data_IF_458382426718
#
_entry.id   IF_458382426718
#
_cell.length_a   1.000
_cell.length_b   1.000
_cell.length_c   1.000
_cell.angle_alpha   90.00
_cell.angle_beta   90.00
_cell.angle_gamma   90.00
#
_symmetry.space_group_name_H-M   'P 1'
#
loop_
_entity.id
_entity.type
_entity.pdbx_description
1 polymer ?
#
# COMPACT_ATOMS: atom_id res chain seq x y z
N UNK A 1 8.29 0.89 -13.65
CA UNK A 1 8.34 -0.03 -13.06
C UNK A 1 8.80 -1.03 -13.26
N UNK A 2 9.23 -1.90 -12.74
CA UNK A 2 10.18 -3.30 -13.53
C UNK A 2 9.27 -4.03 -12.69
N UNK A 3 8.87 -4.71 -13.67
CA UNK A 3 7.48 -5.68 -13.07
C UNK A 3 8.08 -7.12 -13.43
N UNK A 4 9.76 -7.54 -13.37
CA UNK A 4 10.19 -8.84 -13.47
C UNK A 4 10.11 -9.63 -14.70
N UNK A 5 9.86 -8.44 -15.49
CA UNK A 5 9.75 -9.32 -17.29
C UNK A 5 10.53 -8.92 -17.75
N UNK A 6 11.89 -9.37 -19.12
CA UNK A 6 12.74 -8.93 -20.12
C UNK A 6 12.38 -7.77 -20.47
N UNK A 7 11.28 -8.40 -21.51
CA UNK A 7 10.92 -7.43 -22.40
C UNK A 7 10.11 -5.88 -21.69
N UNK A 8 9.77 -5.88 -20.09
CA UNK A 8 9.47 -4.41 -19.66
C UNK A 8 10.81 -3.90 -19.22
N UNK A 9 12.16 -3.94 -19.25
CA UNK A 9 12.96 -3.76 -18.88
C UNK A 9 13.65 -2.31 -19.73
N UNK A 10 12.73 -1.34 -19.57
CA UNK A 10 12.86 -0.53 -21.02
C UNK A 10 12.63 0.93 -19.60
N UNK A 11 13.41 1.77 -20.37
CA UNK A 11 13.57 3.39 -19.52
C UNK A 11 12.00 4.05 -20.40
N UNK A 12 10.85 4.56 -19.73
CA UNK A 12 10.13 4.98 -19.73
C UNK A 12 10.68 6.87 -20.26
N UNK A 13 9.84 6.91 -21.27
CA UNK A 13 9.77 8.74 -21.63
C UNK A 13 9.80 9.26 -20.78
N UNK A 14 8.24 8.98 -20.40
CA UNK A 14 7.27 10.23 -19.19
C UNK A 14 7.54 9.17 -17.74
N UNK A 15 7.29 10.19 -16.97
CA UNK A 15 7.27 9.90 -15.29
C UNK A 15 5.58 9.58 -15.40
N UNK A 16 5.34 8.61 -14.97
CA UNK A 16 3.74 8.07 -14.30
C UNK A 16 3.06 9.08 -13.45
N UNK A 17 1.99 9.41 -13.42
CA UNK A 17 1.27 10.24 -13.22
C UNK A 17 1.53 10.76 -11.29
N UNK A 18 1.66 9.67 -10.35
CA UNK A 18 1.87 9.50 -9.16
C UNK A 18 3.36 10.31 -9.09
N UNK A 19 4.31 9.83 -9.97
CA UNK A 19 5.66 10.09 -9.86
C UNK A 19 5.54 11.51 -10.30
N UNK A 20 4.94 12.14 -11.19
CA UNK A 20 4.61 13.58 -11.72
C UNK A 20 4.84 14.58 -10.70
N UNK A 21 3.33 13.95 -9.96
CA UNK A 21 2.60 14.70 -8.86
C UNK A 21 4.04 14.89 -7.20
N UNK A 22 4.27 13.91 -7.41
CA UNK A 22 5.04 13.77 -5.76
C UNK A 22 6.40 14.28 -6.41
N UNK A 23 7.39 14.49 -7.52
CA UNK A 23 8.23 15.43 -7.86
C UNK A 23 7.74 16.59 -7.75
N UNK A 24 6.32 17.49 -8.35
CA UNK A 24 5.65 18.61 -8.19
C UNK A 24 5.83 18.95 -6.34
N UNK A 25 5.59 17.98 -5.56
CA UNK A 25 5.36 18.40 -4.34
C UNK A 25 7.25 18.70 -3.47
N UNK A 26 7.97 18.37 -4.27
CA UNK A 26 9.41 18.26 -4.08
C UNK A 26 10.08 17.31 -3.15
N UNK A 27 9.03 15.35 -3.68
CA UNK A 27 9.84 14.36 -2.86
C UNK A 27 10.84 14.02 -3.92
N UNK A 28 11.72 13.58 -3.12
CA UNK A 28 13.00 13.10 -3.06
C UNK A 28 13.00 11.63 -3.74
N UNK A 29 12.61 10.94 -5.12
CA UNK A 29 12.51 9.49 -5.68
C UNK A 29 14.02 9.20 -5.75
N UNK A 30 15.01 8.26 -4.40
CA UNK A 30 16.01 7.95 -4.64
C UNK A 30 16.16 6.41 -5.13
N UNK A 31 15.04 5.61 -5.21
CA UNK A 31 14.83 3.79 -5.08
C UNK A 31 13.84 3.53 -5.94
N UNK A 32 14.01 2.56 -6.50
CA UNK A 32 12.81 1.68 -7.29
C UNK A 32 13.44 0.42 -6.64
N UNK A 33 11.81 0.05 -6.04
CA UNK A 33 11.89 -0.97 -5.30
C UNK A 33 11.84 -2.63 -5.98
N UNK A 34 12.27 -3.74 -5.61
CA UNK A 34 11.83 -4.84 -6.65
C UNK A 34 10.29 -5.67 -6.08
N UNK A 35 9.67 -6.34 -6.94
CA UNK A 35 8.56 -6.56 -7.35
C UNK A 35 8.71 -8.54 -7.53
N UNK A 36 7.49 -9.21 -7.51
CA UNK A 36 7.42 -10.34 -7.77
C UNK A 36 7.41 -10.20 -9.93
N UNK A 37 8.01 -11.22 -10.61
CA UNK A 37 7.76 -11.07 -11.54
C UNK A 37 6.43 -10.99 -12.26
N UNK A 38 5.64 -10.38 -13.23
CA UNK A 38 3.99 -10.35 -13.72
C UNK A 38 3.15 -9.68 -12.31
N UNK A 39 3.86 -9.07 -11.19
CA UNK A 39 3.12 -8.37 -9.94
C UNK A 39 2.46 -9.78 -9.12
N UNK A 40 1.51 -10.60 -10.19
CA UNK A 40 0.38 -11.66 -9.09
C UNK A 40 0.66 -12.44 -8.14
N UNK A 41 1.75 -11.95 -6.99
CA UNK A 41 2.14 -12.91 -6.40
C UNK A 41 2.27 -12.18 -5.05
N UNK A 42 2.24 -13.01 -4.09
CA UNK A 42 2.21 -12.48 -2.70
C UNK A 42 3.73 -12.76 -1.98
N UNK A 43 4.31 -12.72 -2.86
CA UNK A 43 5.75 -12.47 -2.54
C UNK A 43 7.04 -12.10 -3.50
N UNK A 44 8.14 -11.79 -3.84
CA UNK A 44 8.62 -10.98 -4.31
C UNK A 44 9.98 -11.29 -4.48
N UNK A 45 9.54 -12.18 -6.07
CA UNK A 45 11.08 -12.71 -6.71
C UNK A 45 10.55 -12.49 -8.35
N UNK A 46 11.78 -12.44 -9.05
CA UNK A 46 11.69 -12.62 -10.73
C UNK A 46 13.56 -12.40 -10.63
N UNK A 47 13.17 -13.31 -12.07
CA UNK A 47 14.35 -13.41 -12.44
C UNK A 47 15.81 -12.83 -13.26
N UNK A 48 15.03 -11.27 -13.04
CA UNK A 48 16.13 -9.64 -13.18
C UNK A 48 16.84 -9.74 -12.23
N UNK A 49 16.08 -9.01 -11.04
CA UNK A 49 16.72 -8.67 -9.68
C UNK A 49 16.81 -9.51 -8.89
N UNK A 50 16.49 -10.73 -8.66
CA UNK A 50 16.15 -12.26 -7.79
C UNK A 50 15.08 -11.58 -6.10
N UNK A 51 15.54 -12.34 -5.52
CA UNK A 51 14.64 -12.66 -4.26
C UNK A 51 14.72 -11.30 -3.36
N UNK A 52 13.50 -10.61 -3.22
CA UNK A 52 13.56 -10.14 -2.09
C UNK A 52 13.52 -10.26 -0.34
N UNK A 53 14.18 -9.98 0.54
CA UNK A 53 14.05 -10.90 1.76
C UNK A 53 13.20 -9.97 3.01
N UNK A 54 12.66 -11.18 3.74
CA UNK A 54 11.88 -9.97 4.79
C UNK A 54 12.64 -8.69 5.85
N UNK A 55 13.08 -7.99 6.14
CA UNK A 55 13.91 -7.45 7.00
C UNK A 55 14.36 -7.96 8.46
N UNK A 56 12.93 -8.18 8.84
CA UNK A 56 12.72 -9.36 9.83
C UNK A 56 13.32 -10.57 10.43
N UNK A 57 13.12 -11.54 9.00
CA UNK A 57 13.78 -12.62 9.12
C UNK A 57 14.29 -12.90 7.62
N UNK A 58 15.20 -13.17 7.10
CA UNK A 58 15.77 -13.67 5.53
C UNK A 58 15.46 -14.59 5.27
N UNK A 59 14.94 -15.59 6.33
CA UNK A 59 13.96 -17.01 5.56
C UNK A 59 12.94 -16.72 4.88
N UNK A 60 11.97 -14.93 5.39
CA UNK A 60 10.28 -15.35 5.28
C UNK A 60 10.34 -14.42 4.00
N UNK A 61 9.64 -14.68 3.42
CA UNK A 61 9.10 -13.75 2.63
C UNK A 61 8.81 -12.27 2.99
N UNK A 62 9.01 -10.88 2.37
CA UNK A 62 8.36 -9.63 2.79
C UNK A 62 6.79 -9.41 2.34
N UNK A 63 6.37 -10.68 1.60
CA UNK A 63 5.19 -10.31 0.96
C UNK A 63 5.22 -9.30 -0.39
N UNK A 64 4.02 -9.44 -0.93
CA UNK A 64 4.36 -9.12 -2.17
C UNK A 64 2.90 -8.37 -3.05
N UNK A 65 2.65 -7.55 -3.59
CA UNK A 65 3.40 -7.47 -5.26
C UNK A 65 4.71 -6.54 -4.44
N UNK A 66 4.44 -5.10 -3.72
CA UNK A 66 5.09 -4.11 -3.16
C UNK A 66 6.11 -5.13 -2.11
N UNK A 67 6.92 -5.90 -1.64
CA UNK A 67 7.42 -6.86 -1.19
C UNK A 67 8.91 -5.57 -0.87
N UNK A 68 9.39 -5.35 -2.25
CA UNK A 68 10.53 -4.32 -2.29
C UNK A 68 9.99 -3.43 -1.43
N UNK A 69 9.28 -2.59 -1.45
CA UNK A 69 8.29 -1.37 -0.81
C UNK A 69 8.41 -1.73 0.63
N UNK A 70 7.61 -2.83 0.82
CA UNK A 70 7.58 -3.87 2.73
C UNK A 70 8.68 -3.90 2.94
N UNK A 71 9.81 -4.10 2.60
CA UNK A 71 11.49 -4.37 3.20
C UNK A 71 12.23 -3.48 3.14
N UNK A 72 11.90 -2.50 2.26
CA UNK A 72 12.54 -0.95 2.44
C UNK A 72 12.09 0.05 3.99
N UNK A 73 10.78 0.00 3.56
CA UNK A 73 10.27 0.86 4.55
C UNK A 73 10.03 0.07 6.03
N UNK A 74 9.65 -0.80 6.30
CA UNK A 74 9.42 -1.92 7.45
C UNK A 74 11.39 -1.90 7.90
N UNK A 75 12.05 -2.27 6.75
CA UNK A 75 13.65 -2.34 7.29
C UNK A 75 14.24 -0.92 7.68
N UNK A 76 13.68 0.13 7.59
CA UNK A 76 13.73 1.60 8.03
C UNK A 76 14.77 2.06 7.09
N UNK A 77 15.09 1.85 5.63
CA UNK A 77 15.58 2.37 4.29
C UNK A 77 15.13 3.05 3.75
N UNK A 78 13.53 3.33 4.18
CA UNK A 78 12.63 4.82 3.12
C UNK A 78 11.89 5.02 4.74
N UNK A 79 11.33 6.45 4.38
CA UNK A 79 10.16 7.17 5.78
C UNK A 79 8.91 6.40 4.76
N UNK A 80 9.11 6.58 3.45
CA UNK A 80 7.76 6.42 3.24
C UNK A 80 7.70 5.65 1.79
N UNK A 81 7.09 4.48 0.96
CA UNK A 81 6.71 4.07 -0.05
C UNK A 81 5.81 4.27 -0.67
N UNK A 82 6.13 3.61 -1.98
CA UNK A 82 4.28 3.98 -2.89
C UNK A 82 4.32 2.48 -3.59
N UNK A 83 3.22 2.15 -3.24
CA UNK A 83 2.98 0.79 -3.57
C UNK A 83 1.61 0.48 -4.13
N UNK A 84 1.69 -0.38 -5.10
CA UNK A 84 -0.36 -0.51 -5.59
C UNK A 84 -0.42 -1.93 -5.41
N UNK A 85 -2.20 -2.10 -5.06
CA UNK A 85 -3.08 -2.93 -4.06
C UNK A 85 -4.05 -3.30 -5.14
N UNK A 86 -4.18 -4.26 -5.81
CA UNK A 86 -5.61 -5.01 -6.38
C UNK A 86 -6.07 -6.34 -5.49
N UNK A 87 -5.14 -6.80 -4.76
CA UNK A 87 -5.96 -8.24 -3.99
C UNK A 87 -5.05 -8.18 -2.82
N UNK A 88 -4.28 -6.97 -2.47
CA UNK A 88 -4.13 -6.97 -1.04
C UNK A 88 -1.94 -6.90 -1.56
N UNK A 89 -1.66 -5.98 -2.42
CA UNK A 89 -0.49 -5.98 -2.67
C UNK A 89 0.37 -5.21 -1.71
N UNK A 90 -0.69 -4.08 -1.30
CA UNK A 90 0.42 -2.97 -0.28
C UNK A 90 0.03 -3.61 1.05
N UNK A 91 -1.68 -4.46 1.83
CA UNK A 91 -0.92 -4.78 2.99
C UNK A 91 -0.63 -5.91 3.18
N UNK A 92 -0.71 -6.75 2.50
CA UNK A 92 0.51 -7.85 2.33
C UNK A 92 1.80 -8.14 2.60
N UNK A 93 2.35 -7.08 1.91
CA UNK A 93 4.03 -6.88 2.37
C UNK A 93 3.87 -5.41 3.80
N UNK A 94 2.91 -4.98 3.95
CA UNK A 94 2.90 -4.00 5.25
C UNK A 94 3.15 -4.92 6.28
N UNK A 95 1.98 -5.73 6.61
CA UNK A 95 1.87 -6.40 7.56
C UNK A 95 3.21 -8.03 7.72
N UNK A 96 3.62 -8.38 6.32
CA UNK A 96 4.68 -8.76 6.73
C UNK A 96 6.10 -8.24 7.22
N UNK A 97 6.58 -7.06 7.10
CA UNK A 97 7.42 -6.22 7.02
C UNK A 97 7.15 -4.74 8.06
N UNK A 98 5.79 -5.39 8.98
CA UNK A 98 5.63 -4.66 10.19
C UNK A 98 5.94 -3.03 10.01
N UNK A 99 4.82 -2.41 9.05
CA UNK A 99 4.69 -1.19 8.58
C UNK A 99 3.54 -1.00 8.31
N UNK A 100 2.85 0.09 8.47
CA UNK A 100 1.66 0.33 8.29
C UNK A 100 1.42 0.74 6.34
N UNK A 101 0.74 -0.02 6.13
CA UNK A 101 -0.03 -0.24 4.60
C UNK A 101 -1.73 0.43 4.38
N UNK A 102 -1.86 1.66 2.98
CA UNK A 102 -3.16 2.05 3.08
C UNK A 102 -3.42 1.44 1.99
N UNK A 103 -4.63 0.97 1.58
CA UNK A 103 -5.32 0.91 0.01
C UNK A 103 -5.87 1.83 0.06
N UNK A 104 -6.08 2.81 -0.51
CA UNK A 104 -7.60 4.11 -0.40
C UNK A 104 -8.39 3.38 -1.27
N UNK A 105 -9.81 4.56 -1.75
CA UNK A 105 -10.55 3.82 -2.22
C UNK A 105 -9.90 4.07 -3.47
N UNK A 106 -10.82 3.09 -4.62
CA UNK A 106 -9.79 3.35 -6.10
C UNK A 106 -10.23 4.33 -6.41
N UNK A 107 -9.09 5.04 -7.59
CA UNK A 107 -9.72 6.54 -8.04
C UNK A 107 -9.30 7.88 -7.49
N UNK A 108 -8.38 6.96 -6.30
CA UNK A 108 -8.16 8.61 -5.22
C UNK A 108 -6.84 8.94 -5.61
N UNK A 109 -5.88 7.73 -6.42
CA UNK A 109 -4.70 8.78 -6.77
C UNK A 109 -4.77 7.49 -8.18
N UNK A 110 -3.66 8.59 -8.84
CA UNK A 110 -3.53 8.26 -10.18
C UNK A 110 -2.79 6.90 -10.59
N UNK A 111 -3.44 5.80 -11.83
CA UNK A 111 -2.14 5.00 -11.60
C UNK A 111 -1.97 4.90 -13.56
N UNK A 112 -1.79 6.33 -13.92
CA UNK A 112 -1.82 5.99 -15.19
C UNK A 112 -0.14 6.62 -15.50
N UNK A 113 0.18 5.76 -16.60
CA UNK A 113 1.70 5.47 -16.61
C UNK A 113 2.54 4.92 -15.60
N UNK A 114 2.00 3.59 -15.13
CA UNK A 114 1.37 2.45 -14.75
C UNK A 114 1.89 1.31 -15.40
N UNK A 115 3.04 0.39 -15.65
CA UNK A 115 2.62 -0.76 -15.87
C UNK A 115 2.22 -1.76 -15.33
N UNK A 116 1.29 -2.58 -15.93
CA UNK A 116 0.51 -3.67 -15.45
C UNK A 116 0.10 -4.67 -16.72
N UNK A 117 0.15 -5.78 -16.43
CA UNK A 117 -0.47 -6.56 -17.48
C UNK A 117 -1.87 -7.25 -17.71
N UNK A 118 -2.85 -6.43 -17.22
CA UNK A 118 -3.84 -6.44 -16.97
C UNK A 118 -4.67 -5.24 -17.58
N UNK A 119 -4.12 -4.44 -18.60
CA UNK A 119 -4.86 -3.42 -19.49
C UNK A 119 -6.06 -3.22 -19.86
N UNK A 120 -6.91 -2.28 -19.40
CA UNK A 120 -8.56 -2.14 -19.44
C UNK A 120 -9.31 -3.13 -19.19
N UNK A 121 -8.60 -3.73 -17.56
CA UNK A 121 -9.65 -4.38 -16.54
C UNK A 121 -10.27 -3.35 -16.00
N UNK A 122 -11.38 -3.57 -15.94
CA UNK A 122 -12.38 -2.33 -14.96
C UNK A 122 -13.45 -3.39 -13.42
N UNK A 123 -13.47 -4.21 -13.67
CA UNK A 123 -14.09 -4.96 -12.78
C UNK A 123 -13.95 -4.97 -11.33
N UNK A 124 -12.28 -5.14 -11.62
CA UNK A 124 -11.26 -4.75 -10.23
C UNK A 124 -10.29 -4.40 -10.11
N UNK A 125 -10.52 -2.83 -9.60
CA UNK A 125 -8.94 -1.87 -10.45
C UNK A 125 -8.29 -1.75 -9.09
N UNK A 126 -7.14 -1.72 -9.86
CA UNK A 126 -6.09 -1.48 -8.60
C UNK A 126 -5.57 -0.03 -8.53
N UNK A 127 -5.11 0.02 -7.39
CA UNK A 127 -4.95 1.44 -6.76
C UNK A 127 -4.08 1.87 -6.10
N UNK A 128 -3.04 2.79 -6.47
CA UNK A 128 -2.16 3.56 -5.61
C UNK A 128 -2.48 3.81 -4.48
N UNK A 129 -1.22 3.67 -3.07
CA UNK A 129 -1.15 3.96 -2.02
C UNK A 129 0.27 3.73 -1.34
N UNK A 130 -0.24 4.14 0.04
CA UNK A 130 1.49 3.95 0.87
C UNK A 130 1.75 3.50 1.48
N UNK A 131 2.92 2.87 2.04
CA UNK A 131 3.35 1.98 3.02
C UNK A 131 4.29 2.93 3.88
N UNK A 132 4.03 3.15 5.29
CA UNK A 132 4.64 4.13 5.81
C UNK A 132 4.75 3.40 7.38
N UNK A 133 6.26 4.08 8.38
CA UNK A 133 6.15 3.56 9.83
C UNK A 133 5.18 4.05 10.61
N UNK A 134 4.85 5.09 10.01
CA UNK A 134 3.12 5.97 11.39
C UNK A 134 2.17 6.07 10.44
N UNK A 135 0.72 6.15 10.79
CA UNK A 135 -0.26 6.42 10.51
C UNK A 135 -0.26 7.59 10.07
N UNK A 136 0.58 9.01 10.78
CA UNK A 136 0.73 9.83 10.52
C UNK A 136 1.63 10.58 9.12
N UNK A 137 2.02 9.45 8.63
CA UNK A 137 2.94 9.52 7.39
C UNK A 137 2.62 9.12 6.78
N UNK A 138 1.40 8.23 6.60
CA UNK A 138 0.50 7.83 5.46
C UNK A 138 -0.93 8.92 5.52
N UNK A 139 -1.43 9.56 6.55
CA UNK A 139 -1.83 10.38 6.53
C UNK A 139 -1.27 12.13 5.23
N UNK A 140 -0.25 12.17 5.53
CA UNK A 140 0.79 13.78 5.24
C UNK A 140 0.92 13.06 3.65
N UNK A 141 0.73 11.59 3.30
CA UNK A 141 1.13 11.48 1.65
C UNK A 141 -0.37 11.75 1.46
N UNK A 142 -1.47 10.97 1.71
CA UNK A 142 -2.62 11.15 0.98
C UNK A 142 -2.58 12.34 1.19
N UNK A 143 -3.01 13.54 2.28
CA UNK A 143 -3.30 15.03 2.26
C UNK A 143 -2.29 15.52 1.01
N UNK A 144 -1.12 15.35 0.96
CA UNK A 144 -0.41 16.14 -0.15
C UNK A 144 -0.25 15.39 -1.30
N UNK A 145 -1.25 14.39 -1.60
CA UNK A 145 -0.87 14.24 -3.35
C UNK A 145 -2.27 14.62 -3.36
N UNK A 146 -3.24 14.48 -2.39
CA UNK A 146 -5.04 14.69 -2.91
C UNK A 146 -4.83 16.54 -3.28
N UNK A 147 -4.61 17.05 -2.22
CA UNK A 147 -4.96 18.46 -2.00
C UNK A 147 -4.44 19.61 -2.71
N UNK A 148 -2.80 19.07 -2.67
CA UNK A 148 -2.24 20.02 -3.10
C UNK A 148 -1.33 19.56 -4.70
N UNK A 149 -1.52 18.54 -4.86
CA UNK A 149 -1.05 17.25 -6.29
C UNK A 149 -2.44 17.37 -6.84
N UNK A 150 -3.39 17.59 -6.74
CA UNK A 150 -5.01 17.22 -7.39
C UNK A 150 -5.38 16.67 -8.43
N UNK A 151 -4.82 15.10 -8.62
CA UNK A 151 -4.91 14.25 -9.22
C UNK A 151 -5.59 14.28 -10.84
N UNK A 152 -6.88 14.73 -10.42
CA UNK A 152 -8.11 15.07 -11.17
C UNK A 152 -7.84 16.24 -12.65
N UNK A 153 -6.95 17.09 -12.24
CA UNK A 153 -6.18 18.04 -13.26
C UNK A 153 -5.16 17.25 -14.48
N UNK A 154 -4.50 16.26 -14.01
CA UNK A 154 -3.39 15.22 -14.48
C UNK A 154 -4.57 14.38 -15.59
N UNK A 155 -4.78 13.20 -14.53
CA UNK A 155 -5.57 11.90 -15.07
C UNK A 155 -7.36 12.49 -14.92
N UNK A 156 -7.82 12.50 -15.88
CA UNK A 156 -9.70 12.15 -15.63
C UNK A 156 -9.92 11.19 -15.10
N UNK A 157 -9.36 9.82 -14.71
CA UNK A 157 -9.80 8.68 -13.85
C UNK A 157 -10.02 9.23 -12.65
N UNK A 158 -9.28 10.16 -11.95
CA UNK A 158 -9.03 10.53 -10.98
C UNK A 158 -10.16 11.04 -10.29
N UNK A 159 -11.06 10.36 -8.64
CA UNK A 159 -12.07 11.48 -8.26
C UNK A 159 -11.51 12.88 -7.72
N UNK A 160 -12.34 14.21 -7.91
CA UNK A 160 -12.11 15.12 -6.98
C UNK A 160 -12.54 15.37 -5.79
N UNK A 161 -12.50 14.58 -4.96
CA UNK A 161 -12.63 14.73 -3.59
C UNK A 161 -11.67 15.10 -2.67
N UNK A 162 -11.47 15.94 -1.94
CA UNK A 162 -10.22 16.63 -1.67
C UNK A 162 -10.08 15.41 -0.16
N UNK A 163 -8.63 15.69 0.90
CA UNK A 163 -8.84 14.77 1.71
C UNK A 163 -8.96 15.96 2.48
N UNK A 164 -10.20 15.52 3.78
CA UNK A 164 -10.84 16.25 4.64
C UNK A 164 -9.97 16.04 6.12
N UNK A 165 -9.72 16.98 6.97
CA UNK A 165 -9.45 17.20 8.07
C UNK A 165 -10.59 16.73 9.20
N UNK A 166 -10.48 16.01 9.91
CA UNK A 166 -11.86 15.33 10.77
C UNK A 166 -11.32 15.03 11.74
N UNK A 167 -11.59 15.72 13.30
CA UNK A 167 -11.69 15.87 14.85
C UNK A 167 -11.41 14.48 14.93
N UNK A 168 -10.32 14.34 15.96
CA UNK A 168 -10.21 12.92 17.09
C UNK A 168 -11.86 12.59 17.04
N UNK A 169 -12.86 11.37 16.56
CA UNK A 169 -13.82 10.70 16.63
C UNK A 169 -13.68 10.37 18.30
N UNK A 170 -14.78 10.65 18.99
CA UNK A 170 -14.85 10.01 20.38
C UNK A 170 -15.50 8.73 20.51
N UNK A 171 -14.71 7.77 21.02
CA UNK A 171 -15.03 6.66 21.11
C UNK A 171 -16.12 6.04 21.05
N UNK A 172 -16.85 6.20 22.29
CA UNK A 172 -18.07 5.64 22.66
C UNK A 172 -18.99 6.24 21.05
N UNK A 173 -18.88 6.50 20.14
CA UNK A 173 -19.85 7.17 18.85
C UNK A 173 -19.72 6.29 18.04
N UNK A 174 -17.88 5.40 18.18
CA UNK A 174 -17.38 4.79 16.93
C UNK A 174 -17.70 3.11 17.82
N UNK A 175 -18.49 2.68 16.30
CA UNK A 175 -18.96 0.71 16.51
C UNK A 175 -17.73 0.50 15.19
N UNK A 176 -16.78 -0.31 15.90
CA UNK A 176 -16.28 -1.64 15.12
C UNK A 176 -16.42 -3.01 15.16
N UNK A 177 -16.70 -3.76 14.11
CA UNK A 177 -17.06 -4.96 13.94
C UNK A 177 -15.21 -6.00 13.74
N UNK A 178 -15.39 -6.91 14.68
CA UNK A 178 -14.00 -8.13 14.28
C UNK A 178 -14.83 -8.78 13.96
N UNK A 179 -14.27 -9.03 12.81
CA UNK A 179 -14.21 -10.69 12.41
C UNK A 179 -13.49 -11.83 12.36
N UNK A 180 -13.67 -12.69 13.26
CA UNK A 180 -12.36 -13.21 13.64
C UNK A 180 -12.00 -14.82 12.32
N UNK A 181 -12.61 -14.88 12.14
CA UNK A 181 -12.27 -15.78 10.83
C UNK A 181 -13.91 -15.87 9.83
N UNK A 182 -13.53 -15.44 8.64
CA UNK A 182 -14.25 -15.71 7.37
C UNK A 182 -14.61 -16.53 6.80
N UNK A 183 -14.05 -17.65 7.30
CA UNK A 183 -14.56 -19.27 6.77
C UNK A 183 -13.92 -19.34 5.02
N UNK A 184 -13.06 -18.73 4.84
CA UNK A 184 -12.51 -19.40 3.76
C UNK A 184 -10.88 -19.81 4.07
N UNK A 185 -10.37 -18.47 4.86
CA UNK A 185 -8.86 -18.52 5.24
C UNK A 185 -8.71 -18.83 6.92
N UNK A 186 -8.65 -19.97 7.26
CA UNK A 186 -8.60 -20.32 8.73
C UNK A 186 -7.45 -19.50 9.53
N UNK A 187 -7.40 -17.90 10.39
CA UNK A 187 -6.42 -17.78 10.74
C UNK A 187 -5.74 -18.49 11.77
N UNK A 188 -3.94 -18.17 11.73
CA UNK A 188 -3.18 -18.75 12.45
C UNK A 188 -3.44 -17.80 13.99
N UNK A 189 -3.02 -18.64 14.60
CA UNK A 189 -3.35 -18.46 16.30
C UNK A 189 -2.54 -17.22 16.51
N UNK A 190 -1.78 -16.77 16.00
CA UNK A 190 -0.98 -15.56 16.64
C UNK A 190 -1.84 -14.44 15.93
N UNK A 191 -2.76 -14.49 14.76
CA UNK A 191 -3.54 -13.88 14.24
C UNK A 191 -4.62 -13.66 14.88
N UNK A 192 -5.10 -14.48 15.47
CA UNK A 192 -6.22 -14.32 16.52
C UNK A 192 -6.17 -13.76 17.77
N UNK A 193 -4.93 -14.09 18.48
CA UNK A 193 -4.67 -13.45 19.24
C UNK A 193 -4.33 -11.93 19.16
N UNK A 194 -3.94 -11.14 18.13
CA UNK A 194 -3.92 -10.00 17.82
C UNK A 194 -5.02 -9.53 17.87
N UNK A 195 -5.96 -10.09 16.84
CA UNK A 195 -7.53 -9.37 16.89
C UNK A 195 -8.17 -9.40 18.16
N UNK A 196 -8.24 -10.10 19.13
CA UNK A 196 -8.67 -10.25 20.12
C UNK A 196 -7.90 -9.29 21.12
N UNK A 197 -6.91 -9.56 20.85
CA UNK A 197 -5.71 -7.99 21.92
C UNK A 197 -6.41 -6.55 21.22
N UNK A 198 -6.61 -6.26 20.49
CA UNK A 198 -7.17 -5.52 19.52
C UNK A 198 -8.51 -5.13 20.17
N UNK A 199 -8.96 -6.15 19.53
CA UNK A 199 -10.75 -5.65 20.35
C UNK A 199 -10.92 -5.38 21.97
N UNK A 200 -9.80 -5.90 22.68
CA UNK A 200 -9.82 -5.82 24.55
C UNK A 200 -9.49 -4.47 24.27
N UNK A 201 -8.35 -3.99 23.66
CA UNK A 201 -7.66 -2.05 23.64
C UNK A 201 -8.75 -1.19 23.76
N UNK A 202 -9.31 -1.52 22.48
CA UNK A 202 -10.80 -1.05 21.81
C UNK A 202 -12.09 -0.67 22.54
N UNK A 203 -12.52 -1.61 23.35
CA UNK A 203 -13.03 -1.99 24.35
C UNK A 203 -13.15 -0.85 25.53
N UNK A 204 -11.70 -1.37 26.22
CA UNK A 204 -10.81 -0.25 27.21
C UNK A 204 -10.97 0.89 26.65
N UNK A 205 -10.82 1.56 25.87
CA UNK A 205 -11.02 2.92 25.34
C UNK A 205 -12.32 3.35 25.27
N UNK A 206 -13.32 3.06 25.70
CA UNK A 206 -14.85 3.20 25.35
C UNK A 206 -15.34 3.32 23.82
N UNK A 207 -14.93 2.55 22.86
CA UNK A 207 -15.13 2.20 21.41
C UNK A 207 -16.44 0.62 21.38
N UNK A 208 -17.47 1.03 21.09
CA UNK A 208 -18.71 -0.09 21.05
C UNK A 208 -17.89 -1.50 19.92
N UNK A 209 -17.50 -2.46 20.56
CA UNK A 209 -16.82 -3.61 19.37
C UNK A 209 -17.58 -4.71 19.60
N UNK A 210 -18.24 -4.99 18.79
CA UNK A 210 -19.32 -5.82 18.07
C UNK A 210 -18.50 -7.34 17.18
#
# INVERSE_FOLDING_TARGET
MVVGLHFWMMVTEEDPTAVSILKKLGAVLYVRTNQPQSLMHFDSNNNIIGRTRNPYDSLLTPGGSSGGEGACVGGRGSALGVGTDIGGSIRAPAAFCNCYGFRPTSRRLPTWGGLCGDGGQESIVSVVGSLANSVDDIELFMKCCINEGKPWDDDTWSIPVIWRDVSKPIASNITVAIMYDNGEVKPHPPIIRGLKHTAEKLKAAGVNVI
#
